data_IF_716616381201
#
_entry.id   IF_716616381201
#
_cell.length_a   1.000
_cell.length_b   1.000
_cell.length_c   1.000
_cell.angle_alpha   90.00
_cell.angle_beta   90.00
_cell.angle_gamma   90.00
#
_symmetry.space_group_name_H-M   'P 1'
#
loop_
_entity.id
_entity.type
_entity.pdbx_description
1 polymer ?
#
# COMPACT_ATOMS: atom_id res chain seq x y z
N UNK A 1 -10.15 27.35 3.89
CA UNK A 1 -8.90 27.97 4.78
C UNK A 1 -7.97 27.09 4.86
N UNK A 2 -6.98 26.33 3.86
CA UNK A 2 -6.05 25.82 3.98
C UNK A 2 -4.78 25.70 4.89
N UNK A 3 -4.47 24.77 6.00
CA UNK A 3 -3.24 25.07 6.89
C UNK A 3 -2.35 25.32 5.92
N UNK A 4 -1.91 26.58 6.65
CA UNK A 4 -0.17 26.92 6.10
C UNK A 4 0.47 25.88 6.72
N UNK A 5 1.36 25.19 6.35
CA UNK A 5 2.17 23.85 6.54
C UNK A 5 3.32 25.12 6.78
N UNK A 6 3.79 25.60 8.14
CA UNK A 6 4.72 26.09 8.67
C UNK A 6 6.07 25.49 8.34
N UNK A 7 6.88 26.63 7.76
CA UNK A 7 8.28 26.13 7.33
C UNK A 7 9.35 25.25 8.01
N UNK A 8 8.74 25.12 9.78
CA UNK A 8 9.76 24.30 10.41
C UNK A 8 8.95 22.90 10.14
N UNK A 9 7.43 22.60 9.71
CA UNK A 9 7.41 21.22 9.35
C UNK A 9 8.08 20.80 8.39
N UNK A 10 8.07 22.05 7.07
CA UNK A 10 8.79 21.13 5.81
C UNK A 10 10.33 20.70 6.42
N UNK A 11 11.10 21.48 7.11
CA UNK A 11 12.26 21.35 7.57
C UNK A 11 12.12 20.09 8.10
N UNK A 12 11.06 19.76 9.12
CA UNK A 12 11.36 18.35 9.73
C UNK A 12 11.01 17.35 8.97
N UNK A 13 10.17 17.61 8.02
CA UNK A 13 10.20 16.38 7.32
C UNK A 13 11.21 16.17 5.88
N UNK A 14 11.62 16.94 5.98
CA UNK A 14 13.05 17.37 5.05
C UNK A 14 14.45 16.28 5.61
N UNK A 15 14.52 16.55 6.88
CA UNK A 15 15.94 16.20 8.06
C UNK A 15 16.00 14.61 7.75
N UNK A 16 15.49 13.80 7.97
CA UNK A 16 14.99 12.22 7.99
C UNK A 16 15.22 11.75 6.71
N UNK A 17 14.99 12.26 5.79
CA UNK A 17 15.26 12.01 4.09
C UNK A 17 16.84 12.37 3.91
N UNK A 18 17.52 13.30 4.10
CA UNK A 18 18.81 13.17 4.24
C UNK A 18 19.98 12.85 4.63
N UNK A 19 19.47 12.13 5.29
CA UNK A 19 20.67 11.52 6.52
C UNK A 19 20.74 9.73 6.15
N UNK A 20 19.39 9.19 5.25
CA UNK A 20 19.47 7.96 4.61
C UNK A 20 20.23 8.46 3.13
N UNK A 21 20.54 9.36 2.31
CA UNK A 21 21.13 8.77 1.40
C UNK A 21 22.57 9.08 1.51
N UNK A 22 23.50 8.89 2.89
CA UNK A 22 24.94 8.78 3.01
C UNK A 22 25.90 7.63 3.06
N UNK A 23 24.89 6.33 2.79
CA UNK A 23 26.08 4.97 2.75
C UNK A 23 26.40 4.66 1.15
N UNK A 24 27.68 5.09 1.47
CA UNK A 24 28.93 4.72 0.18
C UNK A 24 29.57 3.32 0.81
N UNK A 25 29.07 2.34 1.33
CA UNK A 25 29.02 1.10 1.28
C UNK A 25 27.82 -0.01 1.59
N UNK A 26 28.00 -1.25 0.97
CA UNK A 26 26.55 -1.83 1.03
C UNK A 26 26.05 -2.31 2.55
N UNK A 27 24.69 -1.85 2.47
CA UNK A 27 24.36 -1.49 3.91
C UNK A 27 24.43 -2.56 4.14
N UNK A 28 24.49 -2.79 6.02
CA UNK A 28 23.80 -3.37 6.40
C UNK A 28 22.40 -3.64 6.60
N UNK A 29 22.04 -5.32 7.11
CA UNK A 29 20.86 -5.70 7.21
C UNK A 29 20.04 -4.62 8.79
N UNK A 30 20.98 -4.13 9.81
CA UNK A 30 20.38 -3.12 10.57
C UNK A 30 20.58 -1.73 9.63
N UNK A 31 21.08 -1.06 9.49
CA UNK A 31 20.96 0.27 8.42
C UNK A 31 20.06 -0.17 7.34
N UNK A 32 20.07 -1.17 6.93
CA UNK A 32 18.53 -1.32 5.57
C UNK A 32 16.96 -1.04 6.65
N UNK A 33 16.99 -1.71 7.99
CA UNK A 33 16.09 -1.65 8.61
C UNK A 33 15.81 -0.03 9.30
N UNK A 34 16.73 0.50 10.15
CA UNK A 34 16.63 1.54 10.20
C UNK A 34 15.82 2.53 9.40
N UNK A 35 16.77 2.87 7.96
CA UNK A 35 16.55 3.36 6.85
C UNK A 35 14.89 3.34 6.39
N UNK A 36 14.08 1.56 6.31
CA UNK A 36 13.08 1.63 5.87
C UNK A 36 12.11 2.24 7.14
N UNK A 37 12.31 1.87 8.84
CA UNK A 37 12.17 2.71 9.94
C UNK A 37 11.33 4.13 9.86
N UNK A 38 12.77 4.84 9.28
CA UNK A 38 12.89 6.42 9.10
C UNK A 38 12.00 6.61 7.89
N UNK A 39 11.71 6.47 6.85
CA UNK A 39 10.75 6.58 5.75
C UNK A 39 9.67 6.09 6.36
N UNK A 40 8.95 4.84 6.96
CA UNK A 40 7.90 4.87 7.38
C UNK A 40 7.58 5.71 7.90
N UNK A 41 8.03 6.39 8.85
CA UNK A 41 7.83 7.50 9.97
C UNK A 41 7.53 8.49 9.43
N UNK A 42 8.33 9.33 8.35
CA UNK A 42 8.30 10.41 7.87
C UNK A 42 6.82 10.62 6.66
N UNK A 43 6.79 9.44 5.95
CA UNK A 43 5.48 9.06 5.51
C UNK A 43 4.29 9.16 6.59
N UNK A 44 4.26 8.44 7.45
CA UNK A 44 3.08 8.31 8.86
C UNK A 44 3.02 10.17 9.11
N UNK A 45 4.18 10.73 9.47
CA UNK A 45 3.94 12.00 10.23
C UNK A 45 3.19 13.13 8.61
N UNK A 46 3.96 13.20 7.49
CA UNK A 46 3.14 13.67 6.64
C UNK A 46 1.54 13.25 5.54
N UNK A 47 2.02 12.26 6.07
CA UNK A 47 0.47 11.88 6.11
C UNK A 47 -0.67 12.14 6.86
N UNK A 48 -0.60 12.18 8.21
CA UNK A 48 -1.42 13.44 9.46
C UNK A 48 -1.34 14.57 9.30
N UNK A 49 -0.02 15.21 8.46
CA UNK A 49 0.06 16.47 8.46
C UNK A 49 -1.19 17.15 7.43
N UNK A 50 -1.47 15.77 6.43
CA UNK A 50 -2.09 16.28 5.49
C UNK A 50 -3.42 15.87 5.10
N UNK A 51 -3.55 14.84 5.74
CA UNK A 51 -4.51 14.27 5.95
C UNK A 51 -5.60 14.77 7.10
N UNK A 52 -7.04 14.96 6.85
CA UNK A 52 -8.03 15.81 8.07
C UNK A 52 -8.70 15.06 9.13
N UNK A 53 -8.62 14.95 10.05
CA UNK A 53 -8.80 14.24 11.18
C UNK A 53 -10.08 12.92 10.77
N UNK A 54 -11.37 13.63 10.86
CA UNK A 54 -12.45 12.89 10.37
C UNK A 54 -12.22 12.11 9.33
N UNK A 55 -11.27 12.09 8.10
CA UNK A 55 -10.76 11.41 6.88
C UNK A 55 -10.03 10.34 7.26
N UNK A 56 -8.98 10.58 8.52
CA UNK A 56 -8.12 9.43 9.14
C UNK A 56 -8.99 8.96 9.67
N UNK A 57 -9.97 8.94 10.38
CA UNK A 57 -10.87 8.18 11.89
C UNK A 57 -11.27 7.33 10.63
N UNK A 58 -11.83 7.82 9.06
CA UNK A 58 -12.79 7.05 7.82
C UNK A 58 -11.70 5.82 7.00
N UNK A 59 -10.87 6.21 7.30
CA UNK A 59 -9.68 5.44 6.69
C UNK A 59 -9.22 3.94 7.47
N UNK A 60 -9.13 4.86 8.61
CA UNK A 60 -9.14 3.39 10.34
C UNK A 60 -9.90 2.50 10.06
N UNK A 61 -11.07 2.97 9.99
CA UNK A 61 -12.34 2.41 10.25
C UNK A 61 -12.04 1.40 8.89
N UNK A 62 -12.17 2.04 7.47
CA UNK A 62 -12.10 1.08 6.37
C UNK A 62 -11.09 0.58 6.13
N UNK A 63 -9.71 0.30 7.16
CA UNK A 63 -8.57 -0.44 6.37
C UNK A 63 -8.91 -2.01 7.73
N UNK A 64 -10.51 -1.81 8.45
CA UNK A 64 -10.49 -3.06 8.60
C UNK A 64 -10.97 -4.45 7.45
N UNK A 65 -11.63 -3.17 6.42
CA UNK A 65 -12.31 -4.46 5.10
C UNK A 65 -10.49 -5.30 4.91
N UNK A 66 -9.82 -4.14 4.74
CA UNK A 66 -8.28 -5.09 4.44
C UNK A 66 -7.97 -6.51 4.69
N UNK A 67 -8.06 -6.77 5.74
CA UNK A 67 -7.59 -8.01 5.93
C UNK A 67 -8.31 -9.00 5.64
N UNK A 68 -9.74 -8.87 5.76
CA UNK A 68 -11.32 -9.53 5.49
C UNK A 68 -10.86 -9.88 4.16
N UNK A 69 -10.59 -9.41 3.18
CA UNK A 69 -10.35 -9.12 1.32
C UNK A 69 -9.51 -10.03 1.33
N UNK A 70 -8.24 -9.85 1.51
CA UNK A 70 -7.06 -10.68 1.62
C UNK A 70 -7.32 -12.36 2.31
N UNK A 71 -7.79 -12.50 3.30
CA UNK A 71 -8.40 -13.90 3.61
C UNK A 71 -9.10 -15.00 2.44
N UNK A 72 -9.50 -13.72 1.71
CA UNK A 72 -10.75 -14.26 0.77
C UNK A 72 -9.50 -15.06 -0.29
N UNK A 73 -8.67 -14.05 -1.07
CA UNK A 73 -7.69 -13.89 -2.08
C UNK A 73 -6.74 -15.32 -1.24
N UNK A 74 -6.54 -15.51 -0.56
CA UNK A 74 -5.65 -16.63 -0.03
C UNK A 74 -6.31 -17.88 -0.13
N UNK A 75 -7.15 -17.82 0.34
CA UNK A 75 -7.95 -19.25 0.36
C UNK A 75 -8.76 -19.48 -0.70
N UNK A 76 -8.94 -18.38 -2.06
CA UNK A 76 -8.82 -18.85 -3.43
C UNK A 76 -7.67 -18.78 -4.47
N UNK A 77 -6.47 -18.83 -3.94
CA UNK A 77 -4.94 -18.46 -4.43
C UNK A 77 -5.40 -17.68 -5.72
N UNK A 78 -5.82 -16.63 -5.49
CA UNK A 78 -5.53 -15.68 -6.34
C UNK A 78 -4.00 -15.40 -6.80
N UNK A 79 -3.65 -14.72 -5.72
CA UNK A 79 -2.19 -14.61 -6.02
C UNK A 79 -1.32 -15.64 -6.95
N UNK A 80 -1.75 -17.33 -6.85
CA UNK A 80 -1.22 -18.17 -7.82
C UNK A 80 -1.57 -18.13 -9.10
N UNK A 81 -2.73 -17.93 -9.53
CA UNK A 81 -3.40 -18.00 -10.49
C UNK A 81 -3.00 -16.28 -11.09
N UNK A 82 -2.99 -15.45 -10.57
CA UNK A 82 -1.87 -14.22 -11.33
C UNK A 82 -0.77 -14.51 -11.86
N UNK A 83 0.19 -15.64 -10.85
CA UNK A 83 1.11 -16.11 -11.44
C UNK A 83 1.25 -16.63 -12.01
N UNK A 84 0.45 -17.64 -13.01
CA UNK A 84 0.61 -18.64 -14.19
C UNK A 84 0.27 -17.82 -15.07
N UNK A 85 -0.08 -16.41 -15.32
CA UNK A 85 -0.03 -15.39 -16.29
C UNK A 85 1.49 -14.60 -16.34
N UNK A 86 2.26 -14.38 -18.07
CA UNK A 86 2.82 -13.71 -18.13
C UNK A 86 2.99 -12.31 -16.85
N UNK A 87 3.76 -12.07 -16.28
CA UNK A 87 4.02 -11.13 -14.89
C UNK A 87 4.04 -9.50 -15.84
N UNK A 88 3.97 -9.20 -16.92
CA UNK A 88 3.45 -8.41 -17.44
C UNK A 88 2.16 -8.28 -18.54
N UNK A 89 1.43 -9.65 -18.51
CA UNK A 89 0.39 -9.70 -19.36
C UNK A 89 -1.37 -9.80 -18.06
N UNK A 90 -1.97 -9.00 -17.86
CA UNK A 90 -2.39 -8.76 -16.77
C UNK A 90 -3.95 -10.01 -17.10
N UNK A 91 -4.64 -10.77 -16.08
CA UNK A 91 -5.45 -11.30 -16.54
C UNK A 91 -6.86 -11.09 -16.73
N UNK A 92 -7.96 -11.40 -17.59
CA UNK A 92 -8.83 -11.00 -17.18
C UNK A 92 -9.71 -11.47 -16.46
N UNK A 93 -11.00 -10.90 -16.16
CA UNK A 93 -11.91 -10.74 -14.45
C UNK A 93 -12.17 -12.24 -14.95
N UNK A 94 -13.39 -12.23 -15.80
CA UNK A 94 -13.44 -13.91 -16.24
C UNK A 94 -13.19 -15.22 -16.31
N UNK A 95 -11.31 -14.72 -16.44
CA UNK A 95 -10.22 -15.78 -16.40
C UNK A 95 -9.71 -16.22 -15.00
N UNK A 96 -10.23 -15.41 -14.10
CA UNK A 96 -9.67 -15.11 -12.81
C UNK A 96 -10.82 -15.67 -12.03
N UNK A 97 -12.12 -14.88 -12.16
CA UNK A 97 -13.75 -16.17 -11.87
C UNK A 97 -13.72 -17.96 -12.31
N UNK A 98 -13.29 -18.16 -13.28
CA UNK A 98 -13.24 -19.66 -13.78
C UNK A 98 -12.14 -19.81 -13.18
N UNK A 99 -11.15 -19.70 -12.56
CA UNK A 99 -9.83 -20.59 -11.86
C UNK A 99 -10.21 -20.54 -10.29
N UNK A 100 -10.76 -19.23 -9.91
CA UNK A 100 -10.89 -18.96 -8.29
C UNK A 100 -12.46 -19.43 -8.04
N UNK A 101 -13.38 -20.10 -9.21
CA UNK A 101 -14.53 -20.23 -8.59
C UNK A 101 -15.69 -19.46 -7.50
N UNK A 102 -14.65 -17.76 -7.57
CA UNK A 102 -15.37 -17.20 -6.93
C UNK A 102 -16.64 -15.99 -8.36
N UNK A 103 -18.21 -15.72 -7.32
CA UNK A 103 -18.80 -14.71 -8.67
C UNK A 103 -17.92 -13.75 -8.73
N UNK A 104 -18.44 -13.24 -9.92
CA UNK A 104 -17.37 -11.97 -10.95
C UNK A 104 -17.80 -10.59 -10.46
N UNK A 105 -18.98 -10.54 -9.49
CA UNK A 105 -19.19 -9.31 -8.55
C UNK A 105 -18.26 -9.07 -7.46
N UNK A 106 -18.51 -10.29 -6.59
CA UNK A 106 -17.89 -10.69 -5.54
C UNK A 106 -16.00 -10.21 -5.55
N UNK A 107 -15.37 -11.12 -6.99
CA UNK A 107 -14.22 -10.88 -7.04
C UNK A 107 -13.95 -9.58 -7.51
N UNK A 108 -14.86 -8.64 -8.40
CA UNK A 108 -14.43 -7.53 -8.50
C UNK A 108 -14.32 -6.34 -7.65
N UNK A 109 -15.12 -6.40 -6.77
CA UNK A 109 -14.96 -5.49 -5.39
C UNK A 109 -14.08 -5.90 -4.40
N UNK A 110 -13.45 -7.31 -4.58
CA UNK A 110 -12.17 -7.33 -3.58
C UNK A 110 -10.84 -6.86 -4.35
N UNK A 111 -10.66 -7.42 -5.68
CA UNK A 111 -9.57 -6.69 -6.58
C UNK A 111 -9.90 -5.38 -6.61
N UNK A 112 -10.85 -4.99 -6.42
CA UNK A 112 -10.79 -3.03 -6.53
C UNK A 112 -9.93 -2.59 -5.14
N UNK A 113 -10.43 -3.43 -4.16
CA UNK A 113 -10.08 -2.85 -3.04
C UNK A 113 -8.77 -3.06 -2.59
N UNK A 114 -8.11 -4.27 -2.78
CA UNK A 114 -6.86 -4.73 -3.10
C UNK A 114 -6.10 -3.50 -3.89
N UNK A 115 -6.77 -3.27 -4.97
CA UNK A 115 -5.79 -2.51 -6.01
C UNK A 115 -5.75 -0.82 -5.63
N UNK A 116 -6.69 -0.54 -4.75
CA UNK A 116 -6.71 0.69 -3.67
C UNK A 116 -5.48 0.81 -2.99
N UNK A 117 -5.57 -0.54 -2.47
CA UNK A 117 -4.67 -0.92 -1.25
C UNK A 117 -3.10 -0.62 -2.02
N UNK A 118 -2.46 -0.85 -3.27
CA UNK A 118 -1.06 -1.11 -3.67
C UNK A 118 -0.78 -2.65 -3.78
N UNK A 119 -1.88 -3.62 -3.41
CA UNK A 119 -1.59 -5.25 -3.40
C UNK A 119 -1.76 -6.03 -4.91
N UNK A 120 -2.44 -4.83 -5.74
CA UNK A 120 -2.50 -5.86 -7.12
C UNK A 120 -2.75 -4.69 -8.14
N UNK A 121 -2.29 -4.71 -9.02
CA UNK A 121 -2.60 -3.57 -10.23
C UNK A 121 -3.85 -3.67 -11.22
N UNK A 122 -4.07 -2.82 -11.15
CA UNK A 122 -5.45 -2.65 -12.14
C UNK A 122 -4.83 -1.99 -13.53
N UNK A 123 -5.00 -3.01 -14.92
CA UNK A 123 -4.18 -1.87 -16.24
C UNK A 123 -5.28 -2.22 -16.81
#
# INVERSE_FOLDING_TARGET
>A
MPPKISGSLLSALMAPIADATKVVDAPTRKELCTAIQTIDGAYAQLYASVVCPNHTVLIRFMGSYEPVCLRDPTDFKIADILQESPSNAGMHMSDIRRKAGIEERKLGRILRLLASNHIFWEG
#
